data_IF_793535819843
#
_entry.id   IF_793535819843
#
_cell.length_a   1.000
_cell.length_b   1.000
_cell.length_c   1.000
_cell.angle_alpha   90.00
_cell.angle_beta   90.00
_cell.angle_gamma   90.00
#
_symmetry.space_group_name_H-M   'P 1'
#
loop_
_entity.id
_entity.type
_entity.pdbx_description
1 polymer ?
#
# COMPACT_ATOMS: atom_id res chain seq x y z
N UNK A 1 1.44 3.38 12.32
CA UNK A 1 1.36 4.98 12.03
C UNK A 1 1.83 4.59 10.27
N UNK A 2 0.42 5.30 9.43
CA UNK A 2 0.13 5.29 8.40
C UNK A 2 0.07 6.94 7.69
N UNK A 3 0.32 7.31 6.63
CA UNK A 3 0.36 8.37 6.30
C UNK A 3 -1.01 8.90 4.78
N UNK A 4 -1.91 9.83 5.56
CA UNK A 4 -2.63 9.84 4.60
C UNK A 4 -2.55 10.02 3.05
N UNK A 5 -1.72 10.80 3.14
CA UNK A 5 -1.83 11.37 1.32
C UNK A 5 -0.51 9.61 0.80
N UNK A 6 0.00 8.83 1.45
CA UNK A 6 0.95 8.29 1.21
C UNK A 6 2.62 8.46 0.92
N UNK A 7 2.67 9.76 1.24
CA UNK A 7 3.99 10.10 1.21
C UNK A 7 4.34 10.25 2.69
N UNK A 8 5.64 9.39 2.80
CA UNK A 8 6.07 8.94 3.62
C UNK A 8 7.54 10.44 4.82
N UNK A 9 7.62 11.18 4.05
CA UNK A 9 8.34 12.47 4.33
C UNK A 9 7.16 13.88 4.71
N UNK A 10 6.04 13.70 4.22
CA UNK A 10 5.21 14.93 5.16
C UNK A 10 4.39 14.41 6.74
N UNK A 11 5.57 14.70 7.57
CA UNK A 11 5.31 14.36 9.24
C UNK A 11 4.05 14.96 9.74
N UNK A 12 3.37 15.95 9.02
CA UNK A 12 2.44 16.50 9.47
C UNK A 12 1.83 15.61 10.57
N UNK A 13 0.88 16.23 11.58
CA UNK A 13 -0.03 15.89 12.72
C UNK A 13 -1.49 15.31 11.93
N UNK A 14 -2.30 16.60 11.18
CA UNK A 14 -2.95 15.71 10.00
C UNK A 14 -3.01 15.16 9.09
N UNK A 15 -1.74 14.66 8.73
CA UNK A 15 -1.24 13.64 7.74
C UNK A 15 -0.59 12.38 8.12
N UNK A 16 -1.38 12.19 9.33
CA UNK A 16 -0.74 10.47 10.41
C UNK A 16 -1.97 10.32 10.76
N UNK A 17 -2.02 8.97 10.49
CA UNK A 17 -3.04 8.12 10.91
C UNK A 17 -2.54 6.68 11.94
N UNK A 18 -3.04 6.49 13.12
CA UNK A 18 -2.90 5.54 13.83
C UNK A 18 -3.87 4.44 13.23
N UNK A 19 -3.40 3.38 12.73
CA UNK A 19 -3.99 2.23 12.16
C UNK A 19 -2.70 0.92 12.94
N UNK A 20 -4.15 -0.13 13.48
CA UNK A 20 -3.19 -1.59 13.95
C UNK A 20 -2.71 -2.16 13.11
N UNK A 21 -1.57 -2.55 13.42
CA UNK A 21 -0.75 -3.79 12.57
C UNK A 21 -1.45 -4.58 11.05
N UNK A 22 -2.39 -4.90 11.37
CA UNK A 22 -3.60 -6.16 10.13
C UNK A 22 -4.18 -4.15 9.69
N UNK A 23 -4.48 -4.06 10.12
CA UNK A 23 -5.29 -2.64 9.29
C UNK A 23 -4.33 -2.13 8.37
N UNK A 24 -2.65 -1.89 8.63
CA UNK A 24 -1.64 -1.13 8.21
C UNK A 24 -1.35 -1.87 6.95
N UNK A 25 -1.44 -2.79 6.93
CA UNK A 25 -0.87 -4.23 6.11
C UNK A 25 -2.12 -4.31 4.54
N UNK A 26 -3.41 -3.95 5.48
CA UNK A 26 -4.26 -3.44 3.81
C UNK A 26 -3.95 -2.37 3.28
N UNK A 27 -3.43 -1.16 3.60
CA UNK A 27 -2.89 -0.39 3.35
C UNK A 27 -2.50 -0.03 1.65
N UNK A 28 -2.86 0.78 0.47
CA UNK A 28 -2.59 0.56 -0.75
C UNK A 28 -1.16 1.26 -0.38
N UNK A 29 -0.27 1.58 0.60
CA UNK A 29 1.14 2.53 0.71
C UNK A 29 1.62 1.74 1.39
N UNK A 30 1.08 0.17 1.87
CA UNK A 30 1.56 -0.52 2.20
C UNK A 30 3.12 -1.32 1.85
N UNK A 31 4.44 -1.06 2.56
CA UNK A 31 5.25 -1.80 2.09
C UNK A 31 5.87 -1.39 0.21
N UNK A 32 5.17 -0.60 -0.55
CA UNK A 32 5.77 -0.18 -1.72
C UNK A 32 6.91 -0.18 -1.61
N UNK A 33 7.75 -0.59 -3.11
CA UNK A 33 9.04 -0.99 -2.78
C UNK A 33 9.13 0.92 -3.45
N UNK A 34 10.80 1.74 -3.25
CA UNK A 34 10.76 2.89 -3.87
C UNK A 34 10.74 2.80 -5.05
N UNK A 35 10.86 3.58 -6.04
CA UNK A 35 10.50 3.64 -7.48
C UNK A 35 11.77 3.95 -8.06
N UNK A 36 12.91 2.34 -8.54
CA UNK A 36 14.06 2.22 -8.80
C UNK A 36 13.80 0.82 -9.09
N UNK A 37 13.35 -0.31 -8.47
CA UNK A 37 12.96 -1.85 -9.31
C UNK A 37 13.01 -1.78 -10.61
N UNK A 38 13.77 -1.18 -11.93
CA UNK A 38 13.42 -2.27 -12.89
C UNK A 38 13.51 -3.51 -13.11
N UNK A 39 12.48 -4.45 -12.48
CA UNK A 39 13.10 -5.55 -13.06
C UNK A 39 12.41 -6.14 -13.66
N UNK A 40 13.76 -5.99 -14.88
CA UNK A 40 14.08 -6.74 -16.48
C UNK A 40 13.55 -8.15 -16.02
N UNK A 41 12.59 -8.60 -16.34
CA UNK A 41 12.21 -9.94 -15.80
C UNK A 41 10.74 -10.39 -16.38
N UNK A 42 10.53 -10.78 -17.52
CA UNK A 42 8.82 -11.72 -17.65
C UNK A 42 8.48 -12.70 -16.78
N UNK A 43 7.86 -12.40 -16.06
CA UNK A 43 6.42 -13.01 -16.75
C UNK A 43 5.51 -12.58 -15.09
N UNK A 44 4.28 -12.67 -15.70
CA UNK A 44 2.83 -13.14 -15.05
C UNK A 44 1.87 -11.79 -14.41
N UNK A 45 1.01 -11.64 -15.48
CA UNK A 45 -0.30 -10.64 -14.59
C UNK A 45 -1.02 -11.75 -13.69
N UNK A 46 -0.96 -10.81 -12.81
CA UNK A 46 -1.57 -11.16 -11.59
C UNK A 46 -2.47 -10.67 -11.75
N UNK A 47 -4.44 -11.85 -11.99
CA UNK A 47 -5.54 -10.98 -12.21
C UNK A 47 -5.69 -10.63 -10.58
N UNK A 48 -6.06 -9.48 -10.55
CA UNK A 48 -6.60 -8.63 -9.31
C UNK A 48 -7.60 -9.87 -9.11
N UNK A 49 -7.32 -10.33 -7.70
CA UNK A 49 -8.35 -10.85 -7.08
C UNK A 49 -9.75 -10.69 -6.75
N UNK A 50 -10.98 -11.22 -7.47
CA UNK A 50 -11.69 -11.13 -8.28
C UNK A 50 -12.61 -10.45 -6.50
N UNK A 51 -13.25 -9.52 -6.55
CA UNK A 51 -14.50 -9.17 -5.32
C UNK A 51 -15.62 -10.44 -5.07
N UNK A 52 -15.44 -10.58 -4.72
CA UNK A 52 -16.52 -11.92 -4.03
C UNK A 52 -17.58 -10.67 -3.04
N UNK A 53 -18.42 -10.85 -4.21
CA UNK A 53 -19.85 -9.78 -3.21
C UNK A 53 -20.46 -10.74 -2.18
N UNK A 54 -21.26 -10.07 -1.38
CA UNK A 54 -21.76 -11.11 0.05
C UNK A 54 -22.76 -11.92 -0.80
N UNK A 55 -22.91 -13.34 -0.44
CA UNK A 55 -24.51 -13.79 -0.34
C UNK A 55 -23.78 -14.77 1.28
#
# INVERSE_FOLDING_TARGET
MDHINGDRLDNRLENLRFLCPSCHSQTRSFSKPRGDAQYSGRRGSVPQLAKRAPV
#
